data_IF_647213045963
#
_entry.id   IF_647213045963
#
_cell.length_a   1.000
_cell.length_b   1.000
_cell.length_c   1.000
_cell.angle_alpha   90.00
_cell.angle_beta   90.00
_cell.angle_gamma   90.00
#
_symmetry.space_group_name_H-M   'P 1'
#
loop_
_entity.id
_entity.type
_entity.pdbx_description
1 polymer ?
#
# COMPACT_ATOMS: atom_id res chain seq x y z
N UNK A 1 -13.10 -26.34 -42.42
CA UNK A 1 -12.30 -27.22 -41.40
C UNK A 1 -10.89 -26.58 -41.32
N UNK A 2 -10.37 -26.09 -40.45
CA UNK A 2 -9.32 -25.64 -40.10
C UNK A 2 -9.01 -25.27 -38.63
N UNK A 3 -8.89 -26.60 -37.61
CA UNK A 3 -8.33 -26.09 -36.15
C UNK A 3 -8.22 -24.79 -35.57
N UNK A 4 -9.06 -24.56 -34.61
CA UNK A 4 -10.10 -23.42 -34.13
C UNK A 4 -8.95 -23.74 -32.68
N UNK A 5 -7.59 -24.15 -32.48
CA UNK A 5 -6.66 -24.85 -31.27
C UNK A 5 -5.29 -23.79 -31.30
N UNK A 6 -5.48 -22.79 -30.91
CA UNK A 6 -5.03 -21.90 -29.62
C UNK A 6 -5.37 -20.81 -29.27
N UNK A 7 -6.47 -20.57 -28.86
CA UNK A 7 -6.89 -19.05 -28.13
C UNK A 7 -6.80 -19.33 -26.79
N UNK A 8 -5.78 -19.40 -26.20
CA UNK A 8 -5.12 -19.15 -25.08
C UNK A 8 -5.20 -18.03 -24.43
N UNK A 9 -5.18 -16.60 -25.41
CA UNK A 9 -5.21 -15.22 -25.01
C UNK A 9 -6.75 -14.41 -24.83
N UNK A 10 -6.28 -13.57 -23.94
CA UNK A 10 -7.09 -12.80 -23.33
C UNK A 10 -8.56 -12.08 -24.30
N UNK A 11 -9.48 -11.70 -24.15
CA UNK A 11 -10.46 -11.75 -25.23
C UNK A 11 -10.52 -10.05 -25.21
N UNK A 12 -9.70 -9.35 -25.18
CA UNK A 12 -8.98 -8.16 -25.22
C UNK A 12 -8.00 -8.32 -26.63
N UNK A 13 -6.96 -9.07 -26.21
CA UNK A 13 -5.82 -8.87 -27.90
C UNK A 13 -6.53 -9.71 -29.51
N UNK A 14 -7.62 -10.45 -28.71
CA UNK A 14 -8.24 -11.24 -29.96
C UNK A 14 -9.13 -9.87 -30.84
N UNK A 15 -10.12 -9.58 -29.90
CA UNK A 15 -10.83 -8.46 -30.29
C UNK A 15 -10.57 -7.27 -31.38
N UNK A 16 -8.86 -6.60 -30.42
CA UNK A 16 -8.53 -5.95 -30.81
C UNK A 16 -7.77 -6.51 -32.30
N UNK A 17 -7.22 -7.71 -32.33
CA UNK A 17 -6.42 -7.80 -33.45
C UNK A 17 -7.71 -8.48 -34.84
N UNK A 18 -8.82 -8.76 -34.65
CA UNK A 18 -10.35 -8.66 -35.54
C UNK A 18 -10.47 -7.35 -36.08
N UNK A 19 -10.37 -6.51 -34.94
CA UNK A 19 -11.04 -5.11 -35.42
C UNK A 19 -9.65 -4.66 -36.49
N UNK A 20 -8.63 -4.78 -36.15
CA UNK A 20 -7.69 -4.22 -36.67
C UNK A 20 -7.56 -4.82 -38.38
N UNK A 21 -7.51 -5.77 -38.25
CA UNK A 21 -7.04 -6.75 -39.12
C UNK A 21 -8.48 -6.95 -40.49
N UNK A 22 -9.66 -6.57 -39.73
CA UNK A 22 -10.65 -6.00 -41.09
C UNK A 22 -10.39 -4.86 -40.99
N UNK A 23 -10.03 -3.80 -40.84
CA UNK A 23 -9.50 -2.62 -41.10
C UNK A 23 -8.66 -2.26 -42.20
N UNK A 24 -7.17 -3.25 -42.00
CA UNK A 24 -6.24 -3.49 -43.07
C UNK A 24 -6.50 -4.30 -43.80
N UNK A 25 -7.48 -5.43 -44.15
CA UNK A 25 -8.27 -6.20 -44.86
C UNK A 25 -9.17 -4.75 -46.08
N UNK A 26 -9.82 -3.86 -45.47
CA UNK A 26 -10.83 -2.98 -46.02
C UNK A 26 -10.14 -2.00 -46.78
N UNK A 27 -8.95 -1.88 -46.21
CA UNK A 27 -7.84 -1.07 -47.03
C UNK A 27 -7.27 -1.02 -47.70
N UNK A 28 -6.78 -2.82 -48.14
CA UNK A 28 -6.18 -3.18 -49.39
C UNK A 28 -6.67 -3.87 -50.54
N UNK A 29 -8.30 -3.95 -50.06
CA UNK A 29 -9.36 -4.31 -50.83
C UNK A 29 -10.30 -2.09 -51.59
N UNK A 30 -9.70 -1.63 -50.45
CA UNK A 30 -10.43 -0.27 -51.22
C UNK A 30 -10.77 -0.07 -52.78
N UNK A 31 -9.61 -0.75 -53.21
CA UNK A 31 -9.23 -0.20 -55.04
C UNK A 31 -10.10 -1.58 -55.74
N UNK A 32 -11.38 -1.33 -56.38
CA UNK A 32 -11.39 -2.61 -57.15
C UNK A 32 -10.58 -2.85 -58.09
N UNK A 33 -10.81 -4.23 -58.81
CA UNK A 33 -10.01 -4.53 -60.20
C UNK A 33 -10.48 -3.43 -61.04
N UNK A 34 -11.71 -2.98 -61.28
CA UNK A 34 -12.19 -2.00 -62.07
C UNK A 34 -11.27 -0.94 -62.01
N UNK A 35 -11.39 -0.18 -60.80
CA UNK A 35 -10.22 1.36 -60.64
C UNK A 35 -8.89 1.28 -60.76
N UNK A 36 -8.31 0.12 -60.16
CA UNK A 36 -6.98 -0.23 -60.94
C UNK A 36 -6.72 -0.59 -62.27
N UNK A 37 -7.34 -0.89 -63.29
CA UNK A 37 -7.68 -0.71 -64.30
C UNK A 37 -7.69 0.57 -64.83
N UNK A 38 -8.58 1.21 -64.63
CA UNK A 38 -8.77 2.71 -65.38
C UNK A 38 -7.82 3.29 -64.85
N UNK A 39 -6.83 3.46 -63.24
CA UNK A 39 -5.86 4.26 -63.38
C UNK A 39 -4.80 3.80 -64.25
N UNK A 40 -4.49 2.47 -64.63
CA UNK A 40 -3.66 2.30 -64.78
C UNK A 40 -3.63 1.73 -66.66
N UNK A 41 -3.97 3.15 -67.32
CA UNK A 41 -4.36 2.91 -68.70
C UNK A 41 -3.51 2.11 -69.60
N UNK A 42 -2.28 2.26 -69.52
CA UNK A 42 -1.25 1.50 -70.07
C UNK A 42 -1.51 -0.10 -70.21
N UNK A 43 -1.91 -0.52 -69.36
CA UNK A 43 -2.00 -2.10 -69.30
C UNK A 43 -4.01 -2.47 -69.60
N UNK A 44 -4.12 -1.59 -70.17
CA UNK A 44 -5.69 -1.21 -70.62
C UNK A 44 -5.84 -3.24 -71.37
N UNK A 45 -4.30 -3.10 -72.60
CA UNK A 45 -4.81 -3.95 -73.85
C UNK A 45 -4.33 -5.68 -73.26
N UNK A 46 -3.54 -5.79 -71.96
CA UNK A 46 -4.18 -6.94 -70.91
C UNK A 46 -4.33 -7.25 -69.94
N UNK A 47 -5.81 -6.75 -69.79
CA UNK A 47 -6.63 -7.68 -68.83
C UNK A 47 -5.83 -8.47 -67.68
N UNK A 48 -6.36 -9.45 -68.20
CA UNK A 48 -5.62 -10.94 -67.27
C UNK A 48 -4.29 -10.54 -66.69
N UNK A 49 -3.61 -9.60 -67.18
CA UNK A 49 -2.08 -9.40 -66.23
C UNK A 49 -2.58 -8.26 -65.19
N UNK A 50 -3.24 -7.34 -65.40
CA UNK A 50 -3.73 -6.57 -64.69
C UNK A 50 -4.62 -7.28 -63.56
N UNK A 51 -5.56 -8.05 -63.83
CA UNK A 51 -5.78 -9.18 -62.54
C UNK A 51 -5.32 -9.27 -61.76
N UNK A 52 -4.09 -10.12 -62.20
CA UNK A 52 -2.92 -10.51 -61.63
C UNK A 52 -2.39 -10.05 -60.53
N UNK A 53 -1.96 -8.76 -61.66
CA UNK A 53 -0.99 -7.66 -60.41
C UNK A 53 -2.16 -7.05 -59.36
N UNK A 54 -3.25 -6.72 -59.47
CA UNK A 54 -4.21 -6.45 -58.77
C UNK A 54 -4.63 -7.21 -57.59
N UNK A 55 -4.55 -8.38 -57.46
CA UNK A 55 -4.31 -9.57 -56.87
C UNK A 55 -3.51 -9.45 -55.85
N UNK A 56 -2.29 -9.70 -56.38
CA UNK A 56 -0.73 -9.68 -55.33
C UNK A 56 -0.56 -8.67 -54.74
N UNK A 57 -1.10 -7.31 -55.98
CA UNK A 57 -0.70 -6.33 -54.82
C UNK A 57 -1.65 -6.32 -53.67
N UNK A 58 -3.27 -6.32 -53.41
CA UNK A 58 -3.67 -6.42 -52.61
C UNK A 58 -3.65 -7.89 -51.79
N UNK A 59 -2.79 -8.91 -51.87
CA UNK A 59 -2.59 -9.61 -51.40
C UNK A 59 -1.50 -9.31 -50.62
N UNK A 60 -0.26 -9.03 -51.18
CA UNK A 60 0.96 -8.21 -50.29
C UNK A 60 0.69 -7.53 -49.34
N UNK A 61 0.22 -6.50 -50.06
CA UNK A 61 -0.25 -5.30 -48.65
C UNK A 61 -0.66 -5.77 -47.42
N UNK A 62 -2.15 -6.41 -47.91
CA UNK A 62 -2.75 -6.67 -46.71
C UNK A 62 -1.55 -7.88 -45.79
N UNK A 63 -0.80 -8.71 -46.40
CA UNK A 63 0.50 -9.81 -45.74
C UNK A 63 1.57 -8.42 -45.18
N UNK A 64 1.55 -7.54 -45.43
CA UNK A 64 3.03 -6.89 -45.02
C UNK A 64 1.83 -6.35 -44.00
N UNK A 65 0.91 -5.83 -43.95
CA UNK A 65 0.17 -4.39 -42.75
C UNK A 65 -0.16 -5.91 -41.70
N UNK A 66 -0.26 -6.96 -42.26
CA UNK A 66 -0.67 -7.69 -40.75
C UNK A 66 0.83 -8.35 -40.28
N UNK A 67 1.43 -8.26 -40.89
CA UNK A 67 2.97 -8.97 -39.64
C UNK A 67 3.27 -7.38 -39.23
N UNK A 68 3.05 -6.45 -39.73
CA UNK A 68 3.46 -5.51 -39.13
C UNK A 68 2.71 -5.16 -37.85
N UNK A 69 1.05 -5.58 -38.09
CA UNK A 69 0.56 -5.73 -36.76
C UNK A 69 0.87 -6.53 -35.68
N UNK A 70 1.00 -7.83 -35.68
CA UNK A 70 2.21 -8.87 -35.42
C UNK A 70 3.03 -8.29 -34.76
N UNK A 71 4.00 -7.94 -35.32
CA UNK A 71 5.24 -7.05 -34.69
C UNK A 71 4.79 -5.77 -33.45
N UNK A 72 4.24 -5.41 -33.92
CA UNK A 72 3.41 -4.34 -32.73
C UNK A 72 2.81 -5.40 -31.93
N UNK A 73 2.47 -5.93 -32.07
CA UNK A 73 1.51 -6.90 -30.93
C UNK A 73 3.15 -6.96 -29.52
N UNK A 74 3.93 -7.48 -30.55
CA UNK A 74 5.28 -8.47 -29.31
C UNK A 74 6.17 -7.18 -29.49
N UNK A 75 6.58 -6.38 -29.98
CA UNK A 75 7.65 -5.58 -29.72
C UNK A 75 7.09 -4.27 -28.46
N UNK A 76 6.50 -4.12 -28.32
CA UNK A 76 5.76 -3.24 -27.24
C UNK A 76 5.18 -3.88 -26.23
N UNK A 77 5.26 -5.20 -26.00
CA UNK A 77 4.70 -5.90 -24.94
C UNK A 77 2.94 -5.12 -25.18
N UNK A 78 2.06 -5.08 -25.93
CA UNK A 78 1.12 -4.36 -26.00
C UNK A 78 0.17 -5.99 -25.53
N UNK A 79 0.75 -6.97 -26.35
CA UNK A 79 -0.39 -8.26 -25.67
C UNK A 79 -0.07 -8.42 -24.00
N UNK A 80 0.93 -8.39 -23.27
CA UNK A 80 1.15 -8.41 -21.88
C UNK A 80 0.56 -7.07 -21.18
N UNK A 81 -0.13 -5.95 -21.87
CA UNK A 81 -0.54 -5.01 -21.08
C UNK A 81 -2.10 -5.12 -21.19
N UNK A 82 -2.88 -5.86 -22.31
CA UNK A 82 -4.00 -5.83 -22.30
C UNK A 82 -4.57 -7.28 -21.43
N UNK A 83 -3.57 -7.96 -21.55
CA UNK A 83 -3.73 -9.14 -20.50
C UNK A 83 -3.62 -8.46 -19.25
N UNK A 84 -2.35 -7.54 -18.99
CA UNK A 84 -2.91 -7.18 -17.45
C UNK A 84 -4.12 -6.39 -17.08
N UNK A 85 -4.39 -5.97 -18.55
CA UNK A 85 -5.83 -4.82 -18.21
C UNK A 85 -6.75 -5.99 -17.89
N UNK A 86 -6.87 -7.21 -18.98
CA UNK A 86 -8.14 -8.28 -18.62
C UNK A 86 -8.51 -8.41 -17.09
N UNK A 87 -6.99 -8.73 -16.34
CA UNK A 87 -6.50 -9.29 -15.13
C UNK A 87 -7.12 -8.31 -14.26
N UNK A 88 -7.04 -7.23 -14.03
CA UNK A 88 -7.35 -5.97 -13.03
C UNK A 88 -8.36 -5.76 -13.16
N UNK A 89 -9.18 -5.61 -14.40
CA UNK A 89 -10.54 -5.90 -14.53
C UNK A 89 -11.30 -6.84 -13.85
N UNK A 90 -10.94 -8.31 -14.05
CA UNK A 90 -11.44 -9.57 -13.57
C UNK A 90 -11.33 -9.26 -11.36
N UNK A 91 -10.20 -8.63 -11.53
CA UNK A 91 -9.97 -8.40 -10.00
C UNK A 91 -10.47 -7.57 -9.54
N UNK A 92 -11.08 -6.33 -9.90
CA UNK A 92 -11.85 -5.06 -9.23
C UNK A 92 -12.79 -5.72 -8.64
N UNK A 93 -12.81 -5.22 -7.60
CA UNK A 93 -13.73 -5.52 -6.35
C UNK A 93 -15.00 -4.21 -6.06
N UNK A 94 -14.67 -3.36 -7.29
CA UNK A 94 -15.47 -2.51 -7.41
C UNK A 94 -16.76 -2.85 -8.37
N UNK A 95 -18.14 -2.58 -8.11
CA UNK A 95 -19.01 -2.91 -9.36
C UNK A 95 -19.18 -1.90 -9.83
N UNK A 96 -19.12 -2.23 -11.36
CA UNK A 96 -19.78 -1.56 -12.33
C UNK A 96 -20.49 -0.45 -12.55
N UNK A 97 -21.31 -0.56 -11.23
CA UNK A 97 -22.24 1.21 -11.19
C UNK A 97 -21.64 2.09 -10.00
N UNK A 98 -20.56 2.00 -9.44
CA UNK A 98 -19.84 2.82 -8.94
C UNK A 98 -18.43 3.42 -9.58
N UNK A 99 -18.37 4.82 -9.39
CA UNK A 99 -17.18 5.32 -10.18
C UNK A 99 -16.11 5.80 -9.31
N UNK A 100 -14.91 4.52 -9.90
CA UNK A 100 -14.01 4.16 -9.36
C UNK A 100 -13.03 5.52 -9.23
N UNK A 101 -11.96 6.00 -8.41
CA UNK A 101 -11.52 7.17 -8.07
C UNK A 101 -10.63 7.40 -9.30
N UNK A 102 -10.22 8.83 -10.12
CA UNK A 102 -9.46 9.09 -10.34
C UNK A 102 -8.83 9.82 -10.58
N UNK A 103 -7.47 10.01 -10.66
CA UNK A 103 -6.81 10.79 -10.25
C UNK A 103 -6.64 12.83 -9.90
N UNK A 104 -7.03 13.51 -9.24
CA UNK A 104 -8.01 14.83 -9.30
C UNK A 104 -6.73 15.70 -10.19
N UNK A 105 -5.60 15.58 -10.39
CA UNK A 105 -4.57 16.76 -11.34
C UNK A 105 -3.60 17.22 -10.54
N UNK A 106 -4.11 17.30 -8.73
CA UNK A 106 -3.34 18.03 -7.77
C UNK A 106 -2.35 16.61 -7.26
N UNK A 107 -1.49 16.81 -7.52
CA UNK A 107 0.16 15.99 -6.99
C UNK A 107 0.28 16.02 -5.13
N UNK A 108 -0.28 16.44 -4.89
CA UNK A 108 -0.70 17.06 -2.78
C UNK A 108 -1.36 16.37 -2.38
N UNK A 109 -2.64 16.29 -3.01
CA UNK A 109 -4.04 15.21 -2.74
C UNK A 109 -3.52 14.25 -2.92
N UNK A 110 -2.59 13.89 -4.07
CA UNK A 110 -2.13 11.72 -4.73
C UNK A 110 -1.33 11.42 -3.65
N UNK A 111 -0.16 12.24 -3.39
CA UNK A 111 0.70 11.88 -2.16
C UNK A 111 -0.01 11.49 -1.14
N UNK A 112 -1.02 12.55 -0.91
CA UNK A 112 -1.49 11.87 0.31
C UNK A 112 -1.84 10.50 0.73
N UNK A 113 -2.28 9.99 -0.43
CA UNK A 113 -3.08 8.44 -0.45
C UNK A 113 -1.87 7.54 -0.61
N UNK A 114 -1.40 7.44 -0.87
CA UNK A 114 0.17 6.57 -1.42
C UNK A 114 0.86 6.67 -0.14
N UNK A 115 0.65 7.33 1.09
CA UNK A 115 1.52 7.58 2.07
C UNK A 115 0.86 7.09 3.67
N UNK A 116 -0.37 7.29 2.73
CA UNK A 116 -1.36 6.87 4.00
C UNK A 116 -1.30 5.19 5.01
N UNK A 117 -0.80 4.47 4.12
CA UNK A 117 -0.92 3.06 4.68
C UNK A 117 0.33 3.06 5.36
N UNK A 118 1.76 3.46 5.28
CA UNK A 118 2.58 3.65 5.78
C UNK A 118 2.32 4.51 7.40
N UNK A 119 1.91 5.89 6.92
CA UNK A 119 1.77 6.72 7.96
C UNK A 119 0.60 6.22 8.79
N UNK A 120 -0.51 5.27 8.76
CA UNK A 120 -0.81 4.64 9.46
C UNK A 120 -0.54 3.52 10.64
N UNK A 121 0.12 2.59 9.77
CA UNK A 121 1.42 1.79 10.36
C UNK A 121 2.20 2.27 11.46
N UNK A 122 2.68 3.47 11.15
CA UNK A 122 3.83 4.32 12.20
C UNK A 122 2.69 4.71 13.36
N UNK A 123 1.60 5.27 13.27
CA UNK A 123 0.70 5.71 13.89
C UNK A 123 0.38 5.07 14.85
N UNK A 124 0.16 3.68 14.53
CA UNK A 124 -0.60 2.12 15.15
C UNK A 124 0.97 1.92 16.06
N UNK A 125 2.33 2.02 15.70
CA UNK A 125 3.63 1.42 16.45
C UNK A 125 3.78 2.51 17.25
N UNK A 126 3.57 4.36 16.99
CA UNK A 126 3.34 5.36 18.13
C UNK A 126 2.36 5.09 18.97
N UNK A 127 1.54 4.97 19.40
CA UNK A 127 0.49 4.61 19.95
C UNK A 127 0.29 3.04 21.13
N UNK A 128 1.12 2.56 20.70
CA UNK A 128 1.63 1.19 21.31
C UNK A 128 2.60 1.82 22.05
N UNK A 129 3.41 2.43 22.08
CA UNK A 129 4.95 2.58 22.64
C UNK A 129 4.43 3.69 23.60
N UNK A 130 3.39 5.00 23.12
CA UNK A 130 3.20 5.68 24.12
C UNK A 130 2.50 5.14 25.02
N UNK A 131 1.30 4.44 25.03
CA UNK A 131 0.38 3.22 26.36
C UNK A 131 1.38 2.46 26.80
N UNK A 132 2.54 2.05 26.23
CA UNK A 132 3.36 1.50 27.40
C UNK A 132 3.88 2.33 28.68
N UNK A 133 4.78 3.30 27.69
CA UNK A 133 5.54 4.03 28.47
C UNK A 133 4.66 4.98 29.40
N UNK A 134 3.24 4.93 29.41
CA UNK A 134 2.42 5.82 30.13
C UNK A 134 2.44 4.92 31.34
N UNK A 135 1.91 3.36 30.84
CA UNK A 135 1.68 1.86 31.95
C UNK A 135 2.50 2.45 32.79
N UNK A 136 3.81 2.17 32.30
CA UNK A 136 5.18 1.99 33.31
C UNK A 136 5.69 2.94 34.03
N UNK A 137 5.13 4.56 33.75
CA UNK A 137 4.95 5.52 34.25
C UNK A 137 4.15 5.92 35.19
N UNK A 138 3.03 5.02 35.31
CA UNK A 138 1.90 5.06 36.29
C UNK A 138 2.66 4.32 37.89
N UNK A 139 3.01 2.70 36.96
CA UNK A 139 3.35 2.19 38.26
C UNK A 139 4.82 2.55 38.51
N UNK A 140 5.55 3.03 38.16
CA UNK A 140 6.61 4.03 38.57
C UNK A 140 5.91 4.70 39.80
N UNK A 141 5.39 5.59 39.66
CA UNK A 141 4.66 6.91 40.06
C UNK A 141 4.06 5.98 41.70
N UNK A 142 3.17 5.22 41.42
CA UNK A 142 2.67 4.58 42.37
C UNK A 142 3.92 3.90 43.51
N UNK A 143 4.93 3.27 42.83
CA UNK A 143 5.54 3.09 44.10
C UNK A 143 6.68 4.08 44.80
N UNK A 144 6.51 5.25 43.89
CA UNK A 144 7.43 6.29 44.65
C UNK A 144 6.17 6.77 45.70
N UNK A 145 5.25 6.86 44.83
CA UNK A 145 3.89 7.47 46.46
C UNK A 145 3.87 6.49 47.47
N UNK A 146 3.88 5.30 47.18
CA UNK A 146 4.54 4.23 48.28
C UNK A 146 5.64 4.65 49.41
N UNK A 147 6.94 4.65 49.08
CA UNK A 147 8.20 5.02 49.61
C UNK A 147 8.11 6.27 50.23
N UNK A 148 7.43 7.52 49.61
CA UNK A 148 7.15 8.48 50.61
C UNK A 148 6.55 8.59 51.63
N UNK A 149 5.31 7.68 51.42
CA UNK A 149 4.58 7.65 52.37
C UNK A 149 5.01 6.83 53.44
N UNK A 150 5.27 6.19 53.50
CA UNK A 150 6.30 4.63 54.59
C UNK A 150 7.64 5.95 54.69
N UNK A 151 8.02 6.61 54.21
CA UNK A 151 9.56 7.82 54.64
C UNK A 151 9.05 8.52 55.59
N UNK A 152 7.69 9.29 55.59
CA UNK A 152 7.12 10.32 56.32
C UNK A 152 6.64 9.60 57.42
N UNK A 153 5.53 8.23 57.34
CA UNK A 153 5.42 7.88 58.39
C UNK A 153 6.60 6.90 59.33
N UNK A 154 7.96 7.39 59.04
CA UNK A 154 9.09 6.69 59.48
C UNK A 154 9.43 7.86 60.48
N UNK A 155 9.71 8.94 59.80
CA UNK A 155 10.13 10.38 60.15
C UNK A 155 9.38 10.56 61.32
N UNK A 156 7.94 10.81 60.95
CA UNK A 156 6.82 11.06 62.35
C UNK A 156 6.64 9.91 63.82
N UNK A 157 7.42 8.45 63.07
CA UNK A 157 7.71 7.44 64.26
C UNK A 157 8.79 8.32 65.51
N UNK A 158 10.41 8.80 64.16
CA UNK A 158 11.22 8.95 64.98
C UNK A 158 10.97 10.29 66.00
N UNK A 159 10.69 11.23 65.04
CA UNK A 159 10.25 12.81 65.91
C UNK A 159 9.57 12.21 67.19
N UNK A 160 8.66 11.48 66.79
CA UNK A 160 7.45 11.19 68.33
C UNK A 160 8.58 10.90 69.47
N UNK A 161 9.63 9.88 68.55
CA UNK A 161 10.76 9.37 69.92
C UNK A 161 11.38 10.27 70.21
N UNK A 162 12.00 11.01 69.57
CA UNK A 162 12.69 12.11 70.05
C UNK A 162 12.13 13.02 70.77
N UNK A 163 11.12 13.48 70.61
CA UNK A 163 10.09 14.31 71.95
C UNK A 163 9.71 14.06 72.72
N UNK A 164 9.49 12.41 73.26
CA UNK A 164 9.04 11.70 74.22
C UNK A 164 10.58 11.63 75.06
N UNK A 165 11.83 11.31 74.45
CA UNK A 165 12.69 10.68 75.05
C UNK A 165 13.52 11.76 76.38
N UNK A 166 13.23 13.00 76.06
CA UNK A 166 14.24 14.10 77.30
C UNK A 166 12.93 13.59 78.30
N UNK A 167 11.72 13.53 78.05
CA UNK A 167 10.92 13.54 79.15
C UNK A 167 11.15 11.74 80.05
N UNK A 168 11.87 11.21 79.54
CA UNK A 168 11.91 9.64 80.06
C UNK A 168 13.32 9.99 80.97
N UNK A 169 14.07 10.10 79.69
CA UNK A 169 15.32 10.65 80.66
C UNK A 169 15.45 11.11 81.74
N UNK A 170 14.72 12.44 82.01
CA UNK A 170 14.25 13.10 83.20
C UNK A 170 13.49 12.07 84.21
N UNK A 171 13.09 11.47 83.93
CA UNK A 171 11.96 10.61 84.78
C UNK A 171 12.89 9.52 85.30
N UNK A 172 14.03 9.05 83.96
CA UNK A 172 15.03 7.86 85.22
C UNK A 172 16.15 8.99 86.14
N UNK A 173 16.24 10.08 85.87
CA UNK A 173 17.42 10.61 86.50
C UNK A 173 16.92 10.88 87.74
N UNK A 174 15.57 11.63 87.85
CA UNK A 174 15.07 11.89 89.42
C UNK A 174 14.43 10.29 90.13
N UNK A 175 14.55 8.76 89.68
CA UNK A 175 14.39 7.44 90.20
C UNK A 175 16.01 7.28 90.27
N UNK A 176 16.60 7.80 89.55
CA UNK A 176 18.39 7.49 89.97
C UNK A 176 18.63 8.38 91.38
N UNK A 177 18.46 9.32 91.52
CA UNK A 177 18.72 10.63 92.24
C UNK A 177 18.10 9.92 93.87
N UNK A 178 16.54 9.68 93.63
CA UNK A 178 16.31 9.15 94.33
C UNK A 178 16.57 7.44 95.11
N UNK A 179 16.75 6.80 95.00
CA UNK A 179 17.52 5.81 95.13
C UNK A 179 18.88 5.77 95.53
N UNK A 180 19.99 6.77 95.15
CA UNK A 180 20.79 7.17 95.86
C UNK A 180 20.68 7.69 96.89
N UNK A 181 19.51 8.32 97.20
CA UNK A 181 19.79 9.11 97.89
C UNK A 181 19.22 7.38 99.50
N UNK A 182 18.47 7.35 99.63
CA UNK A 182 17.93 5.51 99.84
C UNK A 182 18.96 5.07 100.25
N UNK A 183 19.79 4.84 99.53
CA UNK A 183 21.17 3.85 99.40
C UNK A 183 22.04 4.56 100.51
N UNK A 184 21.99 6.06 100.61
CA UNK A 184 22.71 6.71 101.36
C UNK A 184 22.24 6.92 102.92
N UNK A 185 21.22 6.48 103.35
CA UNK A 185 20.34 6.14 104.54
C UNK A 185 20.43 5.19 105.21
N UNK A 186 21.11 4.57 104.35
CA UNK A 186 21.37 2.63 104.63
C UNK A 186 22.46 2.81 105.48
N UNK A 187 23.71 3.66 104.82
CA UNK A 187 25.17 3.50 105.68
C UNK A 187 25.20 4.43 106.52
#
# INVERSE_FOLDING_TARGET
>A
MAEDEEAEGPNNVRLFRIAISNSLKNIAESVSESDFLEIFTVLKSKPSSVRKLHKTMTQELYSSMSRGLEDLLEEGSLRDAMTKIAKLSEEATVPDTEEAWRPPGDVTLHLRSLDAHKIKEASEQLEKQVIEMEGANEALMETIAESRSRICAINDNLTRVLDCAPTMLQRLQNTYEQLATCLKSIE
#
